data_IF_026411153508
#
_entry.id   IF_026411153508
#
_cell.length_a   1.000
_cell.length_b   1.000
_cell.length_c   1.000
_cell.angle_alpha   90.00
_cell.angle_beta   90.00
_cell.angle_gamma   90.00
#
_symmetry.space_group_name_H-M   'P 1'
#
loop_
_entity.id
_entity.type
_entity.pdbx_description
1 polymer ?
#
# COMPACT_ATOMS: atom_id res chain seq x y z
N UNK A 1 6.15 6.18 15.67
CA UNK A 1 4.88 5.69 16.34
C UNK A 1 4.64 4.69 14.60
N UNK A 2 4.29 3.17 15.07
CA UNK A 2 4.11 2.37 14.36
C UNK A 2 2.53 2.54 13.85
N UNK A 3 2.15 2.26 12.19
CA UNK A 3 1.38 2.42 11.87
C UNK A 3 0.27 1.30 12.75
N UNK A 4 -1.11 1.46 13.33
CA UNK A 4 -1.79 0.40 14.25
C UNK A 4 -2.61 -0.39 13.28
N UNK A 5 -1.89 -1.56 13.80
CA UNK A 5 -2.98 -2.64 13.02
C UNK A 5 -4.17 -2.37 12.98
N UNK A 6 -4.81 -2.59 11.75
CA UNK A 6 -6.08 -2.44 11.96
C UNK A 6 -7.09 -3.99 12.47
N UNK A 7 -7.42 -3.81 13.70
CA UNK A 7 -7.88 -5.46 13.86
C UNK A 7 -9.31 -4.95 13.65
N UNK A 8 -10.53 -4.12 13.36
CA UNK A 8 -11.36 -4.15 13.00
C UNK A 8 -12.12 -5.10 11.94
N UNK A 9 -12.62 -5.42 12.04
CA UNK A 9 -13.18 -6.52 10.70
C UNK A 9 -13.97 -4.92 9.75
N UNK A 10 -13.37 -5.45 8.72
CA UNK A 10 -13.15 -4.38 7.30
C UNK A 10 -14.59 -5.40 6.29
N UNK A 11 -15.03 -4.67 5.88
CA UNK A 11 -16.25 -5.13 4.89
C UNK A 11 -15.97 -4.36 3.88
N UNK A 12 -15.67 -4.86 2.28
CA UNK A 12 -15.59 -4.25 1.14
C UNK A 12 -16.56 -4.90 0.23
N UNK A 13 -17.10 -3.64 -0.32
CA UNK A 13 -18.20 -3.35 -1.25
C UNK A 13 -18.13 -2.76 -2.40
N UNK A 14 -18.36 -3.76 -3.80
CA UNK A 14 -18.73 -2.59 -5.01
C UNK A 14 -19.91 -2.18 -5.38
N UNK A 15 -20.16 -1.08 -5.65
CA UNK A 15 -21.32 -0.54 -5.28
C UNK A 15 -21.79 0.48 -7.18
N UNK A 16 -22.52 -0.32 -8.03
CA UNK A 16 -22.87 0.63 -9.15
C UNK A 16 -24.19 1.15 -8.96
N UNK A 17 -23.81 2.75 -9.20
CA UNK A 17 -24.73 4.12 -8.62
C UNK A 17 -24.78 4.98 -9.88
N UNK A 18 -25.73 5.58 -9.20
CA UNK A 18 -26.04 6.50 -10.87
C UNK A 18 -25.05 7.87 -10.38
N UNK A 19 -24.40 8.44 -11.41
CA UNK A 19 -22.98 9.19 -11.24
C UNK A 19 -23.43 10.80 -11.64
N UNK A 20 -23.41 10.69 -9.85
CA UNK A 20 -24.24 12.41 -9.69
C UNK A 20 -23.44 12.78 -8.21
N UNK A 21 -23.09 14.25 -8.53
CA UNK A 21 -22.28 14.92 -7.42
C UNK A 21 -21.97 14.54 -5.94
N UNK A 22 -23.73 13.81 -5.59
CA UNK A 22 -24.62 13.79 -4.39
C UNK A 22 -23.97 12.34 -3.65
N UNK A 23 -23.40 11.22 -4.90
CA UNK A 23 -23.36 10.07 -4.54
C UNK A 23 -22.08 9.47 -3.20
N UNK A 24 -21.16 10.08 -3.78
CA UNK A 24 -20.15 9.78 -2.53
C UNK A 24 -20.36 10.30 -1.60
N UNK A 25 -20.41 11.66 -1.29
CA UNK A 25 -21.14 12.05 0.11
C UNK A 25 -22.49 11.46 0.46
N UNK A 26 -23.23 11.05 0.04
CA UNK A 26 -24.58 9.95 0.55
C UNK A 26 -23.83 8.83 1.21
N UNK A 27 -23.14 7.83 0.39
CA UNK A 27 -22.94 7.29 0.76
C UNK A 27 -21.91 6.96 2.18
N UNK A 28 -20.96 8.03 1.88
CA UNK A 28 -20.25 8.53 3.25
C UNK A 28 -21.47 9.03 4.69
N UNK A 29 -22.31 9.80 4.33
CA UNK A 29 -22.98 9.69 5.20
C UNK A 29 -24.02 8.85 5.77
N UNK A 30 -23.97 7.53 5.34
CA UNK A 30 -24.97 6.26 5.42
C UNK A 30 -23.94 5.71 6.69
N UNK A 31 -22.71 5.31 6.00
CA UNK A 31 -22.02 4.32 6.49
C UNK A 31 -21.22 5.15 7.87
N UNK A 32 -21.49 6.79 8.24
CA UNK A 32 -21.28 7.29 9.24
C UNK A 32 -22.37 7.02 10.34
N UNK A 33 -23.38 7.35 9.66
CA UNK A 33 -24.64 7.08 10.54
C UNK A 33 -25.04 5.81 11.26
N UNK A 34 -24.55 4.98 10.92
CA UNK A 34 -24.66 3.33 11.04
C UNK A 34 -23.05 2.94 12.01
N UNK A 35 -22.37 4.14 12.15
CA UNK A 35 -21.80 4.06 13.43
C UNK A 35 -20.47 3.46 12.55
N UNK A 36 -20.05 3.29 11.42
CA UNK A 36 -19.17 2.74 10.47
C UNK A 36 -18.06 3.82 10.49
N UNK A 37 -16.53 3.42 10.22
CA UNK A 37 -15.61 4.21 9.75
C UNK A 37 -15.62 3.95 7.91
N UNK A 38 -15.59 5.00 7.10
CA UNK A 38 -15.07 4.63 5.52
C UNK A 38 -13.58 4.84 5.66
N UNK A 39 -12.87 3.20 5.01
CA UNK A 39 -11.47 3.28 5.23
C UNK A 39 -11.17 3.76 4.15
N UNK A 40 -11.45 3.30 2.71
CA UNK A 40 -11.99 3.39 1.24
C UNK A 40 -12.89 3.49 0.76
N UNK A 41 -12.65 4.85 -0.50
CA UNK A 41 -13.59 5.20 -1.08
C UNK A 41 -13.24 5.82 -2.57
N UNK A 42 -13.72 4.82 -3.59
CA UNK A 42 -13.00 5.21 -4.87
C UNK A 42 -13.57 4.82 -6.25
N UNK A 43 -13.78 5.79 -6.33
CA UNK A 43 -14.17 5.59 -7.94
C UNK A 43 -13.60 4.77 -8.94
N UNK A 44 -14.07 3.37 -9.60
CA UNK A 44 -13.17 2.51 -10.31
C UNK A 44 -13.24 2.96 -11.69
N UNK A 45 -14.53 3.41 -12.46
CA UNK A 45 -14.83 3.23 -13.46
C UNK A 45 -16.53 4.37 -13.51
N UNK A 46 -16.36 4.56 -14.63
CA UNK A 46 -17.46 4.88 -15.33
C UNK A 46 -18.14 4.47 -16.24
N UNK A 47 -19.48 4.19 -16.68
CA UNK A 47 -19.92 4.16 -17.97
C UNK A 47 -21.28 5.07 -18.58
N UNK A 48 -22.49 4.43 -19.48
CA UNK A 48 -23.28 5.15 -19.88
C UNK A 48 -24.02 3.89 -20.25
N UNK A 49 -25.25 3.53 -19.19
CA UNK A 49 -26.10 2.19 -19.04
C UNK A 49 -27.56 3.30 -19.89
N UNK A 50 -27.78 1.93 -21.35
CA UNK A 50 -28.62 2.81 -22.09
C UNK A 50 -30.24 2.84 -21.55
N UNK A 51 -30.69 2.71 -20.25
CA UNK A 51 -31.59 2.70 -19.63
C UNK A 51 -31.78 3.44 -18.03
N UNK A 52 -30.53 3.62 -17.22
CA UNK A 52 -30.17 3.95 -16.15
C UNK A 52 -29.31 5.06 -16.51
N UNK A 53 -28.91 5.34 -17.87
CA UNK A 53 -28.19 6.94 -17.78
C UNK A 53 -26.38 6.52 -17.26
N UNK A 54 -26.05 7.93 -17.00
CA UNK A 54 -24.16 7.39 -16.04
C UNK A 54 -24.47 6.68 -15.22
N UNK A 55 -23.65 5.88 -15.23
CA UNK A 55 -23.24 4.93 -14.04
C UNK A 55 -21.57 5.27 -13.49
N UNK A 56 -21.69 5.29 -12.28
CA UNK A 56 -20.33 5.01 -11.46
C UNK A 56 -19.59 3.87 -10.68
N UNK A 57 -18.57 2.54 -10.67
CA UNK A 57 -19.01 1.94 -10.17
C UNK A 57 -17.64 2.69 -9.19
N UNK A 58 -17.81 2.04 -7.38
CA UNK A 58 -17.18 2.39 -6.34
C UNK A 58 -16.61 1.75 -5.49
N UNK A 59 -15.76 1.80 -5.27
CA UNK A 59 -15.30 0.86 -4.55
C UNK A 59 -15.05 1.41 -2.43
N UNK A 60 -15.72 0.77 -2.11
CA UNK A 60 -15.76 1.11 -0.51
C UNK A 60 -15.38 -0.15 0.50
N UNK A 61 -14.67 1.03 1.39
CA UNK A 61 -14.49 -0.25 2.64
C UNK A 61 -14.47 0.30 3.82
N UNK A 62 -15.67 -0.28 4.78
CA UNK A 62 -15.78 0.19 5.74
C UNK A 62 -15.34 -0.93 7.07
N UNK A 63 -14.98 -0.07 8.33
CA UNK A 63 -14.87 -0.50 9.38
C UNK A 63 -15.80 -0.68 10.42
N UNK A 64 -15.47 -1.12 11.34
CA UNK A 64 -16.61 -1.15 12.93
C UNK A 64 -18.30 -1.79 12.20
N UNK A 65 -18.66 -1.97 11.41
CA UNK A 65 -19.92 -2.31 11.17
C UNK A 65 -19.99 -4.06 10.43
N UNK A 66 -20.45 -4.58 11.26
CA UNK A 66 -20.99 -6.17 10.34
C UNK A 66 -21.07 -6.32 8.88
N UNK A 67 -21.14 -7.05 8.49
CA UNK A 67 -21.18 -6.98 6.54
C UNK A 67 -22.84 -6.85 6.49
N UNK A 68 -23.89 -7.64 7.38
CA UNK A 68 -25.20 -7.91 7.06
C UNK A 68 -25.91 -5.88 6.88
N UNK A 69 -25.19 -5.39 7.76
CA UNK A 69 -25.53 -4.51 8.28
C UNK A 69 -25.19 -3.15 7.19
N UNK A 70 -23.82 -3.34 6.85
CA UNK A 70 -23.40 -2.63 6.20
C UNK A 70 -24.40 -2.51 4.19
N UNK A 71 -24.34 -4.17 3.99
CA UNK A 71 -25.17 -4.64 2.68
C UNK A 71 -27.04 -3.74 2.92
N UNK A 72 -27.35 -3.53 4.36
CA UNK A 72 -28.75 -3.60 4.64
C UNK A 72 -28.85 -1.88 4.09
N UNK A 73 -28.27 -1.61 5.08
CA UNK A 73 -27.91 0.21 4.57
C UNK A 73 -27.75 0.34 3.04
N UNK A 74 -26.59 -0.02 2.25
CA UNK A 74 -26.67 0.63 1.34
C UNK A 74 -27.59 -0.01 0.33
N UNK A 75 -28.37 -1.27 0.25
CA UNK A 75 -29.11 -1.81 -0.90
C UNK A 75 -30.52 -0.73 -0.40
N UNK A 76 -30.93 0.36 0.80
CA UNK A 76 -32.09 1.58 0.92
C UNK A 76 -31.30 2.29 -0.07
N UNK A 77 -30.27 2.86 -0.41
CA UNK A 77 -30.01 4.17 -1.07
C UNK A 77 -30.64 4.25 -2.28
N UNK A 78 -31.14 5.40 -2.98
CA UNK A 78 -32.13 5.39 -4.00
C UNK A 78 -31.42 5.06 -5.52
N UNK A 79 -30.25 5.76 -5.25
CA UNK A 79 -29.42 6.19 -6.61
C UNK A 79 -28.93 4.67 -6.68
N UNK A 80 -28.66 3.79 -5.94
CA UNK A 80 -27.77 2.14 -6.00
C UNK A 80 -28.53 1.37 -6.94
N UNK A 81 -28.12 0.83 -8.29
CA UNK A 81 -27.87 0.02 -9.17
C UNK A 81 -27.63 -1.36 -8.97
N UNK A 82 -26.53 -1.58 -8.19
CA UNK A 82 -26.13 -2.79 -7.55
C UNK A 82 -25.14 -2.45 -6.69
N UNK A 83 -25.26 -3.65 -5.40
CA UNK A 83 -24.43 -4.07 -4.70
C UNK A 83 -23.94 -5.30 -4.54
N UNK A 84 -22.34 -5.19 -4.12
CA UNK A 84 -21.39 -7.08 -3.96
C UNK A 84 -20.49 -6.96 -3.49
N UNK A 85 -20.75 -7.88 -2.45
CA UNK A 85 -19.27 -8.09 -1.65
C UNK A 85 -18.07 -8.24 -2.36
N UNK A 86 -16.98 -8.06 -2.11
CA UNK A 86 -15.81 -8.33 -2.23
C UNK A 86 -15.10 -8.64 -1.46
N UNK A 87 -13.90 -8.83 -1.66
CA UNK A 87 -12.71 -8.81 -0.52
C UNK A 87 -11.84 -7.65 -0.56
N UNK A 88 -11.62 -7.09 -0.01
CA UNK A 88 -10.49 -5.62 0.69
C UNK A 88 -9.20 -6.46 0.31
N UNK A 89 -8.47 -5.32 -0.71
CA UNK A 89 -7.22 -5.11 -0.90
C UNK A 89 -6.64 -5.83 -0.15
N UNK A 90 -6.53 -5.56 1.67
CA UNK A 90 -5.58 -6.02 2.30
C UNK A 90 -5.93 -7.74 2.49
N UNK A 91 -6.93 -8.15 1.98
CA UNK A 91 -7.20 -9.58 2.10
C UNK A 91 -6.68 -10.04 0.95
N UNK A 92 -6.90 -9.47 -0.04
CA UNK A 92 -6.25 -10.38 -1.70
C UNK A 92 -4.36 -9.67 -1.70
N UNK A 93 -4.25 -8.41 -1.26
CA UNK A 93 -2.64 -8.27 -1.87
C UNK A 93 -2.17 -7.97 -0.80
N UNK A 94 -2.15 -8.11 0.68
CA UNK A 94 -1.65 -7.80 1.78
C UNK A 94 -0.91 -6.62 1.80
N UNK A 95 0.49 -7.16 2.91
CA UNK A 95 1.36 -6.34 2.76
C UNK A 95 2.27 -5.64 1.73
N UNK A 96 2.66 -4.40 1.37
CA UNK A 96 3.13 -3.98 0.36
C UNK A 96 4.41 -3.48 0.26
N UNK A 97 5.55 -4.37 -0.29
CA UNK A 97 6.90 -3.65 -0.34
C UNK A 97 7.09 -2.85 -1.21
N UNK A 98 6.95 -1.42 -1.76
CA UNK A 98 7.74 -0.98 -2.65
C UNK A 98 9.36 -0.25 -2.76
N UNK A 99 9.68 -0.49 -3.95
CA UNK A 99 10.83 -0.85 -4.44
C UNK A 99 10.97 0.88 -5.88
N UNK A 100 11.69 1.49 -4.94
CA UNK A 100 12.03 2.64 -6.31
C UNK A 100 13.45 2.84 -6.28
N UNK A 101 13.39 2.80 -7.43
CA UNK A 101 15.48 3.42 -7.51
C UNK A 101 15.27 3.28 -9.74
N UNK A 102 16.85 3.03 -9.79
CA UNK A 102 16.97 3.22 -11.69
C UNK A 102 17.74 2.13 -11.93
N UNK A 103 17.93 1.15 -13.43
CA UNK A 103 18.90 0.29 -13.58
C UNK A 103 18.42 -1.14 -13.28
N UNK A 104 19.59 -1.38 -13.72
CA UNK A 104 18.97 -3.47 -13.70
C UNK A 104 19.02 -4.04 -12.05
N UNK A 105 19.76 -2.72 -10.85
CA UNK A 105 19.45 -3.38 -9.34
C UNK A 105 18.22 -3.49 -8.85
N UNK A 106 17.25 -2.22 -9.67
CA UNK A 106 15.30 -2.28 -9.48
C UNK A 106 15.19 -4.04 -9.81
N UNK A 107 15.23 -4.63 -11.11
CA UNK A 107 15.04 -5.55 -11.23
C UNK A 107 15.70 -6.90 -10.71
N UNK A 108 16.82 -6.69 -10.21
CA UNK A 108 17.31 -8.07 -9.12
C UNK A 108 17.10 -7.77 -7.69
N UNK A 109 16.98 -6.52 -7.18
CA UNK A 109 16.09 -6.34 -6.20
C UNK A 109 14.69 -6.50 -6.27
N UNK A 110 13.53 -6.46 -6.91
CA UNK A 110 12.67 -7.31 -7.30
C UNK A 110 12.57 -8.72 -7.60
N UNK A 111 13.47 -9.40 -8.03
CA UNK A 111 13.46 -10.53 -8.33
C UNK A 111 13.65 -11.34 -7.14
N UNK A 112 14.59 -11.20 -5.85
CA UNK A 112 14.58 -11.56 -4.43
C UNK A 112 13.73 -11.09 -3.64
N UNK A 113 12.93 -10.13 -3.84
CA UNK A 113 11.58 -9.69 -3.24
C UNK A 113 10.41 -10.67 -3.81
N UNK A 114 10.19 -11.37 -5.06
CA UNK A 114 9.08 -11.32 -5.36
C UNK A 114 9.27 -13.22 -5.44
N UNK A 115 10.62 -13.51 -4.69
CA UNK A 115 10.89 -14.67 -4.12
C UNK A 115 10.32 -15.09 -3.12
N UNK A 116 10.94 -13.83 -2.28
CA UNK A 116 10.50 -14.13 -0.78
C UNK A 116 9.47 -14.43 -0.14
N UNK A 117 8.40 -13.21 -0.92
CA UNK A 117 6.96 -13.10 -1.06
C UNK A 117 6.58 -14.39 -1.32
N UNK A 118 6.79 -15.11 -2.36
CA UNK A 118 5.90 -16.29 -3.18
C UNK A 118 6.66 -16.94 -1.90
N UNK A 119 6.84 -17.29 -1.29
CA UNK A 119 7.43 -18.37 0.46
C UNK A 119 6.65 -17.72 1.40
N UNK A 120 6.36 -16.67 1.63
CA UNK A 120 5.48 -16.06 2.60
C UNK A 120 3.80 -16.29 2.14
N UNK A 121 3.13 -16.23 1.18
CA UNK A 121 2.11 -16.57 -0.03
C UNK A 121 1.33 -17.72 0.54
N UNK A 122 2.63 -18.65 0.09
CA UNK A 122 2.42 -19.95 0.40
C UNK A 122 2.38 -20.63 1.86
N UNK A 123 2.26 -19.97 2.59
CA UNK A 123 2.05 -20.02 3.93
C UNK A 123 1.17 -19.52 4.75
N UNK A 124 0.34 -18.46 3.75
CA UNK A 124 -1.15 -18.12 4.02
C UNK A 124 -0.43 -16.87 4.34
N UNK A 125 0.38 -15.86 4.46
CA UNK A 125 0.45 -14.35 4.39
C UNK A 125 -0.12 -13.84 2.71
N UNK A 126 -0.21 -12.54 2.79
CA UNK A 126 -0.25 -12.03 1.68
C UNK A 126 0.89 -10.59 1.48
N UNK A 127 1.79 -10.85 0.27
CA UNK A 127 2.60 -9.72 0.59
C UNK A 127 2.86 -8.85 -0.87
N UNK A 128 2.29 -8.10 -1.63
CA UNK A 128 3.19 -7.45 -2.40
C UNK A 128 4.26 -6.84 -3.14
N UNK A 129 4.84 -6.83 -4.00
CA UNK A 129 6.06 -6.30 -4.64
C UNK A 129 5.26 -4.91 -5.89
N UNK A 130 5.98 -3.98 -5.29
CA UNK A 130 5.54 -2.61 -6.56
C UNK A 130 6.94 -2.36 -6.77
N UNK A 131 7.19 -1.77 -8.17
CA UNK A 131 7.87 -1.34 -8.45
C UNK A 131 7.57 -0.21 -9.30
N UNK A 132 8.52 1.28 -9.52
CA UNK A 132 8.76 2.21 -10.64
C UNK A 132 10.08 2.42 -10.51
N UNK A 133 10.57 2.56 -12.00
CA UNK A 133 11.84 2.73 -12.68
C UNK A 133 12.03 4.00 -12.31
N UNK A 134 12.56 5.26 -11.60
CA UNK A 134 12.82 6.46 -11.50
C UNK A 134 14.31 6.90 -11.51
N UNK A 135 14.75 7.98 -12.00
CA UNK A 135 16.15 8.73 -12.08
C UNK A 135 16.06 9.97 -11.82
N UNK A 136 17.02 10.60 -11.26
CA UNK A 136 16.65 12.10 -10.80
C UNK A 136 16.14 12.72 -9.18
N UNK A 137 17.25 13.29 -8.88
CA UNK A 137 16.86 13.49 -6.89
C UNK A 137 15.44 13.94 -7.20
N UNK A 138 15.18 14.54 -8.01
CA UNK A 138 13.36 15.26 -7.49
C UNK A 138 12.32 14.51 -7.40
N UNK A 139 12.41 13.68 -8.86
CA UNK A 139 11.60 12.44 -8.68
C UNK A 139 11.55 11.27 -7.75
N UNK A 140 12.57 10.50 -7.25
CA UNK A 140 13.30 10.35 -6.01
C UNK A 140 12.86 10.08 -5.37
N UNK A 141 13.00 11.60 -4.49
CA UNK A 141 12.73 12.46 -3.56
C UNK A 141 11.14 12.54 -2.98
N UNK A 142 10.44 12.65 -4.32
CA UNK A 142 8.87 12.85 -4.42
C UNK A 142 8.11 11.24 -4.55
N UNK A 143 8.90 10.67 -4.88
CA UNK A 143 8.51 8.78 -4.49
C UNK A 143 8.40 8.23 -3.45
N UNK A 144 9.47 8.60 -2.82
CA UNK A 144 10.16 8.49 -1.38
C UNK A 144 8.99 9.30 -0.29
N UNK A 145 8.64 10.44 -0.95
CA UNK A 145 7.17 10.77 -0.09
C UNK A 145 6.20 10.14 -0.39
N UNK A 146 5.58 10.22 -1.43
CA UNK A 146 4.17 9.39 -1.60
C UNK A 146 4.08 8.09 -1.32
N UNK A 147 4.96 7.28 -0.82
CA UNK A 147 5.03 5.91 0.10
C UNK A 147 3.80 6.32 1.04
N UNK A 148 4.41 7.28 2.17
CA UNK A 148 3.38 7.32 2.85
C UNK A 148 1.93 7.64 2.81
N UNK A 149 1.42 7.75 1.49
CA UNK A 149 -0.06 7.85 0.71
C UNK A 149 -0.41 6.65 0.71
N UNK A 150 0.47 5.86 0.29
CA UNK A 150 0.32 4.20 -0.62
C UNK A 150 -0.12 3.77 0.62
N UNK A 151 -2.02 2.80 0.33
CA UNK A 151 -2.16 2.59 1.05
C UNK A 151 -1.32 0.72 1.38
N UNK A 152 -1.37 0.24 2.40
CA UNK A 152 -0.70 -1.16 2.80
C UNK A 152 1.06 -1.05 2.67
N UNK A 153 1.46 0.00 2.27
CA UNK A 153 2.94 0.39 2.18
C UNK A 153 3.70 -0.24 3.91
N UNK A 154 4.30 -1.06 4.03
CA UNK A 154 5.21 -1.05 5.30
C UNK A 154 6.53 -1.23 5.36
N UNK A 155 7.33 -0.89 3.86
CA UNK A 155 8.66 -0.57 3.47
C UNK A 155 9.02 -0.19 2.46
N UNK A 156 10.23 0.48 2.35
CA UNK A 156 10.39 0.89 1.09
C UNK A 156 11.75 0.60 0.76
N UNK A 157 12.15 -0.12 -0.52
CA UNK A 157 13.87 -0.65 -0.82
C UNK A 157 14.15 0.80 -1.60
N UNK A 158 15.60 0.90 -1.57
CA UNK A 158 15.75 2.40 -2.65
C UNK A 158 16.81 1.22 -3.17
N UNK A 159 16.81 1.29 -4.11
CA UNK A 159 17.73 0.18 -5.55
C UNK A 159 18.41 1.13 -6.43
N UNK A 160 19.79 1.30 -6.32
CA UNK A 160 20.34 2.47 -7.32
C UNK A 160 21.54 2.73 -7.15
N UNK A 161 22.81 3.18 -7.90
CA UNK A 161 24.28 3.56 -7.66
C UNK A 161 24.62 4.75 -6.80
N UNK A 162 23.72 5.58 -6.66
CA UNK A 162 23.81 7.01 -6.06
C UNK A 162 22.69 7.58 -5.61
N UNK A 163 22.44 7.78 -3.99
CA UNK A 163 21.06 8.55 -3.87
C UNK A 163 21.67 9.78 -2.60
N UNK A 164 21.01 11.06 -2.66
CA UNK A 164 21.11 11.96 -1.20
C UNK A 164 20.99 12.61 -1.53
N UNK A 165 20.95 14.01 -0.99
CA UNK A 165 19.97 15.31 -0.96
C UNK A 165 18.91 15.14 -0.59
N UNK A 166 18.11 15.85 -1.42
CA UNK A 166 16.61 15.99 -1.10
C UNK A 166 15.90 14.36 -0.97
N UNK A 167 16.29 13.58 -1.38
CA UNK A 167 16.28 11.95 -1.00
C UNK A 167 16.33 11.95 0.20
N UNK A 168 17.38 12.16 0.63
CA UNK A 168 17.55 11.77 2.40
C UNK A 168 17.09 12.41 3.22
N UNK A 169 16.68 13.39 3.08
CA UNK A 169 15.17 14.00 3.84
C UNK A 169 14.07 13.43 3.39
N UNK A 170 13.39 13.25 2.51
CA UNK A 170 12.35 12.48 2.02
C UNK A 170 12.05 11.02 2.75
N UNK A 171 13.34 10.08 3.03
CA UNK A 171 13.77 9.30 3.99
C UNK A 171 13.49 9.68 5.07
N UNK A 172 13.79 10.18 5.77
CA UNK A 172 13.80 10.44 7.36
C UNK A 172 12.50 10.71 7.14
N UNK A 173 11.68 11.63 6.43
CA UNK A 173 9.79 11.72 6.74
C UNK A 173 8.78 10.63 6.85
N UNK A 174 9.31 9.47 5.60
CA UNK A 174 9.43 8.68 5.85
C UNK A 174 9.20 7.46 6.72
N UNK A 175 10.76 7.93 7.48
CA UNK A 175 10.80 7.00 8.83
C UNK A 175 9.92 7.41 9.66
N UNK A 176 9.41 8.68 9.91
CA UNK A 176 9.09 9.68 10.60
C UNK A 176 7.71 8.63 11.15
N UNK A 177 6.93 8.80 10.04
CA UNK A 177 6.00 8.24 10.26
C UNK A 177 5.41 6.62 9.90
N UNK A 178 6.72 6.09 10.10
CA UNK A 178 6.21 4.45 11.14
C UNK A 178 6.96 3.58 9.79
N UNK A 179 7.47 3.91 8.40
CA UNK A 179 8.04 3.09 7.31
C UNK A 179 9.66 3.07 7.80
N UNK A 180 9.96 1.88 7.47
CA UNK A 180 11.28 1.10 7.38
C UNK A 180 11.66 1.31 6.13
N UNK A 181 12.82 2.06 6.00
CA UNK A 181 13.64 2.17 4.67
C UNK A 181 14.78 1.34 4.30
N UNK A 182 15.13 0.80 3.38
CA UNK A 182 16.25 -0.38 3.56
C UNK A 182 16.57 0.39 1.71
N UNK A 183 17.80 0.16 1.30
CA UNK A 183 18.89 0.50 0.52
C UNK A 183 19.77 -0.23 0.14
N UNK A 184 20.61 -0.27 -0.97
CA UNK A 184 21.97 -0.74 -1.52
C UNK A 184 22.42 -0.04 -0.93
N UNK A 185 24.21 -0.39 -0.88
CA UNK A 185 24.79 0.16 -0.45
C UNK A 185 25.21 0.79 -1.25
N UNK A 186 25.22 1.97 -1.84
CA UNK A 186 25.50 3.14 -2.88
C UNK A 186 25.93 4.02 -2.12
N UNK A 187 26.64 5.13 -3.38
CA UNK A 187 27.22 6.16 -3.19
C UNK A 187 26.04 7.37 -2.74
N UNK A 188 26.29 8.45 -1.69
CA UNK A 188 25.41 9.49 -1.39
C UNK A 188 24.92 8.97 0.01
N UNK A 189 23.96 9.99 0.90
CA UNK A 189 23.95 10.28 2.04
C UNK A 189 22.89 9.13 2.51
N UNK A 190 21.71 8.49 1.72
CA UNK A 190 21.19 7.70 1.72
C UNK A 190 21.27 6.52 2.62
N UNK A 191 22.36 6.29 2.69
CA UNK A 191 22.82 4.95 3.55
C UNK A 191 23.67 5.14 5.13
N UNK A 192 23.60 6.54 4.96
CA UNK A 192 23.38 7.01 6.33
C UNK A 192 22.26 7.12 7.10
N UNK A 193 21.36 7.19 6.63
CA UNK A 193 20.02 7.34 7.24
C UNK A 193 19.32 5.87 7.33
N UNK A 194 19.75 5.30 6.02
CA UNK A 194 18.69 4.13 5.71
C UNK A 194 18.58 2.96 7.25
N UNK A 195 17.33 2.47 7.68
CA UNK A 195 17.18 1.15 8.28
C UNK A 195 18.02 0.16 8.22
N UNK A 196 18.44 -0.24 7.46
CA UNK A 196 19.66 -1.21 6.58
C UNK A 196 19.66 -1.17 5.49
N UNK A 197 21.31 -1.40 5.07
CA UNK A 197 22.12 -0.92 4.22
C UNK A 197 22.56 -2.60 3.51
N UNK A 198 22.45 -2.88 2.51
CA UNK A 198 22.42 -3.97 1.79
C UNK A 198 23.67 -4.12 0.78
N UNK A 199 24.47 -4.96 0.74
CA UNK A 199 25.50 -4.95 -0.78
C UNK A 199 24.76 -5.70 -2.16
N UNK A 200 24.33 -7.09 -2.04
CA UNK A 200 23.65 -7.53 -2.69
C UNK A 200 21.99 -7.26 -3.20
N UNK A 201 21.84 -6.49 -4.08
CA UNK A 201 20.62 -6.59 -4.80
C UNK A 201 19.17 -7.08 -4.21
N UNK A 202 19.59 -9.06 -4.68
CA UNK A 202 18.54 -10.15 -4.91
C UNK A 202 18.43 -10.20 -2.86
N UNK A 203 19.84 -9.78 -2.38
CA UNK A 203 19.56 -10.34 -1.01
C UNK A 203 18.66 -9.19 0.06
N UNK A 204 19.18 -7.83 -0.66
CA UNK A 204 18.33 -6.64 -0.43
C UNK A 204 16.44 -6.34 -0.16
N UNK A 205 16.22 -8.14 -1.62
CA UNK A 205 14.44 -7.81 -1.93
C UNK A 205 14.07 -8.51 -0.64
N UNK A 206 15.03 -9.58 -0.85
CA UNK A 206 14.30 -11.24 0.02
C UNK A 206 14.51 -10.50 1.80
N UNK A 207 15.48 -9.73 2.19
CA UNK A 207 15.02 -8.98 3.56
C UNK A 207 14.03 -8.07 3.73
N UNK A 208 14.10 -7.50 2.64
CA UNK A 208 13.11 -6.08 2.96
C UNK A 208 11.54 -7.40 3.22
N UNK A 209 11.57 -8.32 2.28
CA UNK A 209 10.12 -8.61 2.30
C UNK A 209 10.27 -9.93 3.70
N UNK A 210 11.08 -10.25 4.32
CA UNK A 210 11.64 -10.96 5.58
C UNK A 210 11.19 -9.76 6.76
N UNK A 211 11.15 -8.45 6.33
CA UNK A 211 11.11 -7.27 7.73
C UNK A 211 9.34 -6.76 7.80
N UNK A 212 9.34 -7.43 6.70
CA UNK A 212 7.59 -7.34 6.70
C UNK A 212 6.56 -8.38 6.84
N UNK A 213 7.37 -9.45 6.92
CA UNK A 213 6.24 -10.78 7.03
C UNK A 213 6.26 -11.00 8.78
N UNK A 214 5.24 -11.42 8.80
CA UNK A 214 4.98 -12.08 10.29
C UNK A 214 5.61 -13.14 10.59
N UNK A 215 5.42 -14.11 9.68
CA UNK A 215 6.22 -15.29 9.76
C UNK A 215 7.80 -15.09 9.78
N UNK A 216 8.42 -14.45 9.56
CA UNK A 216 9.86 -14.11 9.82
C UNK A 216 10.04 -14.05 10.85
N UNK A 217 11.34 -14.30 11.57
CA UNK A 217 12.12 -13.97 12.67
C UNK A 217 12.80 -13.11 12.42
N UNK A 218 12.64 -11.42 11.50
CA UNK A 218 13.21 -10.87 11.24
C UNK A 218 12.86 -9.53 11.41
N UNK A 219 14.25 -8.61 12.48
CA UNK A 219 13.33 -7.26 13.06
C UNK A 219 14.57 -6.11 12.49
N UNK A 220 13.87 -5.18 11.54
CA UNK A 220 14.80 -4.07 11.12
C UNK A 220 15.58 -2.90 12.41
N UNK A 221 14.80 -2.94 13.33
CA UNK A 221 15.50 -2.37 14.60
C UNK A 221 16.51 -3.13 14.97
N UNK A 222 16.79 -4.51 15.49
CA UNK A 222 17.89 -5.17 15.70
C UNK A 222 19.03 -4.84 14.34
N UNK A 223 19.04 -5.02 13.26
CA UNK A 223 19.79 -5.18 12.09
C UNK A 223 19.93 -3.37 11.69
N UNK A 224 19.68 -2.26 12.72
CA UNK A 224 19.44 -0.92 12.49
C UNK A 224 21.32 -0.55 12.50
N UNK A 225 22.05 0.21 11.65
CA UNK A 225 23.49 0.31 11.37
C UNK A 225 24.51 -0.71 10.88
N UNK A 226 23.78 -1.88 10.53
CA UNK A 226 24.66 -3.18 9.91
C UNK A 226 24.64 -2.78 8.46
N UNK A 227 25.72 -3.25 7.45
CA UNK A 227 25.31 -3.80 6.84
C UNK A 227 25.95 -4.92 5.98
N UNK A 228 25.22 -5.76 5.23
CA UNK A 228 25.15 -6.75 4.52
C UNK A 228 25.74 -6.61 3.16
#
# INVERSE_FOLDING_TARGET
MARPEHTAPTVAVRLDYVDRPEAIPGIAAQVAAAGGTVRTLSTVRRWTDAEAGPLVEIELEVEGVAEERVTALLEGLPDLRGCRLTKSLDKVFGKRLIVVGGGAQVAQAVLGAVSEADRHNLRGEKISVDTIPLVGEENLAAAVRAVADLDRARALLLAGSIMGGDITRAVRELQAVGIPVICLNMAGSVTEVADLVVTDPVQAGTMAVMGIADTAKFDFARQKGRRY
#
